data_IF_985519938207
#
_entry.id   IF_985519938207
#
_cell.length_a   1.000
_cell.length_b   1.000
_cell.length_c   1.000
_cell.angle_alpha   90.00
_cell.angle_beta   90.00
_cell.angle_gamma   90.00
#
_symmetry.space_group_name_H-M   'P 1'
#
loop_
_entity.id
_entity.type
_entity.pdbx_description
1 polymer ?
#
# COMPACT_ATOMS: atom_id res chain seq x y z
N UNK A 1 -14.91 18.24 5.56
CA UNK A 1 -13.56 16.95 5.31
C UNK A 1 -12.73 17.11 5.95
N UNK A 2 -11.95 18.56 5.74
CA UNK A 2 -10.55 19.03 6.32
C UNK A 2 -10.02 18.52 8.03
N UNK A 3 -11.13 18.54 8.67
CA UNK A 3 -11.74 17.89 9.99
C UNK A 3 -11.79 16.61 10.60
N UNK A 4 -11.84 15.73 9.16
CA UNK A 4 -11.81 14.16 9.32
C UNK A 4 -10.29 13.70 9.49
N UNK A 5 -9.86 12.95 10.55
CA UNK A 5 -9.25 12.18 10.81
C UNK A 5 -9.00 11.59 10.00
N UNK A 6 -7.68 11.34 9.13
CA UNK A 6 -7.20 10.84 7.64
C UNK A 6 -6.92 9.01 8.42
N UNK A 7 -6.99 8.12 7.92
CA UNK A 7 -6.42 6.67 8.25
C UNK A 7 -4.98 6.75 7.90
N UNK A 8 -4.80 7.37 6.16
CA UNK A 8 -3.23 7.41 5.76
C UNK A 8 -2.95 8.83 5.22
N UNK A 9 -1.84 9.21 5.28
CA UNK A 9 -1.49 10.11 4.60
C UNK A 9 -0.12 10.45 4.20
N UNK A 10 -0.08 10.74 2.87
CA UNK A 10 1.74 11.24 2.22
C UNK A 10 1.83 13.19 2.26
N UNK A 11 2.81 13.27 2.97
CA UNK A 11 2.73 14.40 2.80
C UNK A 11 4.14 14.91 1.80
N UNK A 12 3.47 15.87 1.26
CA UNK A 12 4.86 16.17 0.09
C UNK A 12 5.96 17.11 -0.02
N UNK A 13 6.99 17.71 -0.33
CA UNK A 13 8.10 18.31 0.14
C UNK A 13 7.50 19.58 0.25
N UNK A 14 6.40 20.40 -0.66
CA UNK A 14 5.93 21.80 -0.03
C UNK A 14 5.22 21.74 0.63
N UNK A 15 5.07 20.85 1.86
CA UNK A 15 3.86 20.67 2.91
C UNK A 15 2.74 20.14 2.67
N UNK A 16 2.02 19.98 1.56
CA UNK A 16 0.61 20.12 1.20
C UNK A 16 0.36 17.88 1.56
N UNK A 17 -0.60 17.61 1.30
CA UNK A 17 -0.76 16.49 1.93
C UNK A 17 -1.67 15.47 1.02
N UNK A 18 -1.85 14.55 0.31
CA UNK A 18 -2.71 13.53 0.33
C UNK A 18 -3.43 12.71 1.05
N UNK A 19 -4.44 12.65 1.49
CA UNK A 19 -5.44 11.99 3.07
C UNK A 19 -6.57 11.18 2.49
N UNK A 20 -6.17 9.76 2.63
CA UNK A 20 -7.27 8.92 2.50
C UNK A 20 -8.07 8.81 3.94
N UNK A 21 -9.17 9.68 3.42
CA UNK A 21 -10.42 9.75 4.32
C UNK A 21 -11.21 8.85 4.76
N UNK A 22 -11.86 7.96 5.52
CA UNK A 22 -13.50 7.44 5.86
C UNK A 22 -13.94 7.91 5.79
N UNK A 23 -15.01 7.93 5.23
CA UNK A 23 -16.54 8.73 4.57
C UNK A 23 -17.73 7.98 4.96
N UNK A 24 -17.65 6.33 4.99
CA UNK A 24 -18.55 5.85 5.32
C UNK A 24 -17.96 4.33 6.18
N UNK A 25 -18.69 3.77 6.78
CA UNK A 25 -18.82 2.52 7.33
C UNK A 25 -19.57 1.35 7.31
N UNK A 26 -19.54 0.34 6.74
CA UNK A 26 -20.26 -1.05 7.08
C UNK A 26 -19.39 -2.06 7.20
N UNK A 27 -19.61 -3.40 8.14
CA UNK A 27 -19.66 -4.75 8.42
C UNK A 27 -17.99 -4.83 8.81
N UNK A 28 -17.30 -3.75 9.73
CA UNK A 28 -16.03 -3.26 9.79
C UNK A 28 -15.10 -3.03 8.87
N UNK A 29 -15.81 -2.44 7.84
CA UNK A 29 -14.61 -1.98 6.28
C UNK A 29 -15.31 -0.74 6.68
N UNK A 30 -14.17 0.13 6.16
CA UNK A 30 -14.59 1.67 5.84
C UNK A 30 -14.23 1.71 4.05
N UNK A 31 -15.18 2.89 4.20
CA UNK A 31 -15.01 3.33 2.09
C UNK A 31 -14.33 5.10 2.33
N UNK A 32 -13.31 5.13 1.79
CA UNK A 32 -12.53 6.16 1.24
C UNK A 32 -13.05 7.60 0.23
N UNK A 33 -12.41 8.35 0.71
CA UNK A 33 -12.11 9.45 -0.57
C UNK A 33 -10.70 9.94 -0.25
N UNK A 34 -10.27 10.57 -1.71
CA UNK A 34 -8.84 11.20 -1.16
C UNK A 34 -8.86 12.43 -1.39
N UNK A 35 -8.34 13.61 -0.26
CA UNK A 35 -8.26 14.39 -0.70
C UNK A 35 -7.06 15.18 -0.97
N UNK A 36 -6.77 15.87 -1.53
CA UNK A 36 -5.13 17.08 -1.23
C UNK A 36 -5.78 18.41 -0.26
N UNK A 37 -4.94 18.32 0.42
CA UNK A 37 -4.79 19.61 1.31
C UNK A 37 -3.65 19.81 1.14
N UNK A 38 -3.62 21.55 0.96
CA UNK A 38 -1.97 22.35 0.78
C UNK A 38 -1.85 22.72 2.00
N UNK A 39 -0.57 23.09 1.97
CA UNK A 39 0.45 23.35 3.06
C UNK A 39 0.26 24.64 3.83
N UNK A 40 -1.26 25.24 3.29
CA UNK A 40 -1.77 26.28 4.59
C UNK A 40 -2.66 25.12 5.62
N UNK A 41 -3.08 24.13 5.45
CA UNK A 41 -3.68 23.11 6.17
C UNK A 41 -5.14 23.30 6.05
N UNK A 42 -6.18 24.54 5.46
CA UNK A 42 -6.86 24.90 5.37
C UNK A 42 -7.80 24.86 3.64
N UNK A 43 -6.68 24.92 2.81
CA UNK A 43 -7.30 24.80 1.88
C UNK A 43 -7.59 23.34 0.68
N UNK A 44 -8.43 22.79 0.62
CA UNK A 44 -8.04 21.55 0.07
C UNK A 44 -9.23 20.98 -0.99
N UNK A 45 -9.14 20.14 -1.78
CA UNK A 45 -10.20 19.60 -2.66
C UNK A 45 -10.43 18.11 -2.44
N UNK A 46 -11.40 17.50 -2.82
CA UNK A 46 -11.88 15.92 -3.28
C UNK A 46 -10.69 15.36 -4.69
N UNK A 47 -9.93 14.67 -4.47
CA UNK A 47 -9.14 14.49 -5.67
C UNK A 47 -10.01 13.34 -6.33
N UNK A 48 -10.71 12.17 -5.39
CA UNK A 48 -10.87 11.15 -5.51
C UNK A 48 -12.27 10.87 -5.04
N UNK A 49 -13.41 10.11 -4.80
CA UNK A 49 -14.49 10.09 -4.62
C UNK A 49 -14.50 8.64 -3.91
N UNK A 50 -13.73 7.81 -5.10
CA UNK A 50 -13.97 6.02 -4.44
C UNK A 50 -12.55 5.48 -5.37
N UNK A 51 -11.03 5.70 -4.53
CA UNK A 51 -10.39 5.70 -4.76
C UNK A 51 -9.62 4.16 -4.84
N UNK A 52 -10.73 3.47 -4.02
CA UNK A 52 -10.62 1.71 -3.87
C UNK A 52 -11.95 1.20 -4.65
N UNK A 53 -12.44 1.63 -5.55
CA UNK A 53 -13.47 1.39 -6.67
C UNK A 53 -14.37 0.18 -5.88
N UNK A 54 -15.20 1.02 -4.90
CA UNK A 54 -16.07 0.16 -4.09
C UNK A 54 -15.52 -0.70 -3.40
N UNK A 55 -14.53 -1.33 -3.31
CA UNK A 55 -13.76 -1.77 -1.92
C UNK A 55 -13.45 -1.25 -0.78
N UNK A 56 -14.18 -1.77 0.28
CA UNK A 56 -14.10 -1.66 1.84
C UNK A 56 -13.18 -2.22 2.21
N UNK A 57 -12.50 -1.46 3.85
CA UNK A 57 -11.11 -1.96 4.22
C UNK A 57 -11.00 -1.35 4.85
N UNK A 58 -9.48 -1.01 5.54
CA UNK A 58 -8.99 -0.24 5.85
C UNK A 58 -7.22 0.38 4.98
N UNK A 59 -7.65 1.42 5.09
CA UNK A 59 -6.10 2.13 4.19
C UNK A 59 -4.98 2.17 4.87
N UNK A 60 -3.95 1.56 5.09
CA UNK A 60 -2.85 1.23 5.41
C UNK A 60 -1.69 2.25 5.23
N UNK A 61 -1.55 2.47 4.05
CA UNK A 61 -1.11 3.84 3.64
C UNK A 61 -1.33 4.54 2.43
N UNK A 62 -1.01 5.18 1.74
CA UNK A 62 -0.63 5.98 0.40
C UNK A 62 0.55 6.35 0.35
N UNK A 63 1.26 7.08 -1.20
CA UNK A 63 2.79 7.42 -1.29
C UNK A 63 2.33 7.79 -2.63
N UNK A 64 2.85 9.00 -2.84
CA UNK A 64 3.12 9.63 -4.14
C UNK A 64 4.81 9.78 -4.34
N UNK A 65 5.30 9.43 -5.63
CA UNK A 65 7.02 9.49 -5.87
C UNK A 65 6.81 10.92 -6.50
N UNK A 66 7.86 11.52 -6.84
CA UNK A 66 8.73 12.78 -6.97
C UNK A 66 8.04 13.86 -8.35
N UNK A 67 7.60 12.38 -8.96
CA UNK A 67 6.81 12.89 -10.36
C UNK A 67 5.59 13.34 -10.11
N UNK A 68 5.21 13.62 -8.87
CA UNK A 68 3.96 14.51 -8.11
C UNK A 68 2.51 13.65 -8.97
N UNK A 69 2.62 12.53 -9.52
CA UNK A 69 1.54 11.59 -10.06
C UNK A 69 1.46 9.94 -10.28
N UNK A 70 2.08 9.93 -10.10
CA UNK A 70 2.06 8.12 -9.75
C UNK A 70 2.72 7.97 -8.42
N UNK A 71 1.37 7.06 -7.90
CA UNK A 71 1.15 6.83 -6.51
C UNK A 71 0.59 5.55 -6.11
N UNK A 72 0.73 5.04 -5.02
CA UNK A 72 0.47 3.99 -4.45
C UNK A 72 -0.38 3.72 -3.31
N UNK A 73 -0.67 2.89 -2.93
CA UNK A 73 -1.85 3.24 -1.81
C UNK A 73 -2.25 1.22 -1.19
N UNK A 74 -2.03 1.06 -0.09
CA UNK A 74 -2.58 -0.41 0.18
C UNK A 74 -3.96 -0.28 1.30
N UNK A 75 -4.42 -0.99 0.96
CA UNK A 75 -6.14 -1.42 1.61
C UNK A 75 -6.04 -2.60 1.81
N UNK A 76 -5.75 -2.34 3.47
CA UNK A 76 -6.29 -3.85 4.13
C UNK A 76 -7.58 -4.19 4.36
N UNK A 77 -7.45 -5.93 4.28
CA UNK A 77 -9.04 -6.44 4.59
C UNK A 77 -8.91 -7.51 4.72
N UNK A 78 -10.15 -8.15 5.40
CA UNK A 78 -10.02 -9.85 6.03
C UNK A 78 -9.26 -9.82 7.68
N UNK A 79 -9.29 -8.50 8.23
CA UNK A 79 -9.00 -8.03 9.62
C UNK A 79 -7.52 -7.70 9.33
N UNK A 80 -7.35 -7.39 7.73
CA UNK A 80 -5.30 -7.22 7.98
C UNK A 80 -5.00 -8.37 8.11
N UNK A 81 -5.40 -9.29 7.47
CA UNK A 81 -4.97 -10.64 6.85
C UNK A 81 -3.94 -10.48 5.56
N UNK A 82 -5.12 -9.69 4.46
CA UNK A 82 -4.62 -9.32 3.56
C UNK A 82 -4.67 -7.58 2.72
N UNK A 83 -3.61 -7.30 2.09
CA UNK A 83 -3.27 -5.93 1.21
C UNK A 83 -4.06 -6.12 0.19
N UNK A 84 -4.99 -5.09 -0.46
CA UNK A 84 -5.37 -4.87 -2.14
C UNK A 84 -4.22 -3.34 -2.63
N UNK A 85 -3.45 -3.94 -3.38
CA UNK A 85 -2.44 -2.88 -3.63
C UNK A 85 -2.84 -2.19 -4.94
N UNK A 86 -2.62 -0.79 -5.06
CA UNK A 86 -3.83 -0.14 -5.86
C UNK A 86 -2.35 0.81 -6.70
N UNK A 87 -2.67 1.70 -7.50
CA UNK A 87 -1.78 2.59 -8.24
C UNK A 87 -2.77 3.31 -9.11
N UNK A 88 -1.82 4.85 -9.19
CA UNK A 88 -2.62 6.04 -9.78
C UNK A 88 -1.70 6.40 -10.61
N UNK A 89 -1.78 7.50 -12.19
CA UNK A 89 -0.93 7.72 -12.84
C UNK A 89 -1.05 8.93 -12.74
N UNK A 90 -2.30 9.73 -12.51
CA UNK A 90 -2.75 10.98 -12.60
C UNK A 90 -3.13 12.15 -11.30
N UNK A 91 -2.15 11.61 -10.43
CA UNK A 91 -2.39 12.52 -9.50
C UNK A 91 -3.11 12.12 -8.70
N UNK A 92 -3.72 10.94 -8.55
CA UNK A 92 -4.95 9.92 -7.63
C UNK A 92 -5.91 9.94 -8.31
N UNK A 93 -6.46 10.94 -9.24
CA UNK A 93 -7.90 10.94 -10.20
C UNK A 93 -8.84 9.72 -10.59
N UNK A 94 -7.53 8.66 -10.45
CA UNK A 94 -8.18 7.12 -10.96
C UNK A 94 -6.87 6.64 -10.02
N UNK A 95 -7.41 4.99 -9.83
CA UNK A 95 -6.71 4.27 -9.49
C UNK A 95 -7.39 2.93 -10.32
N UNK A 96 -6.17 1.87 -10.54
CA UNK A 96 -6.56 0.67 -10.57
C UNK A 96 -5.90 -0.19 -9.43
N UNK A 97 -6.25 -1.68 -9.07
CA UNK A 97 -5.88 -2.62 -8.34
C UNK A 97 -4.55 -3.18 -9.06
N UNK A 98 -3.49 -3.10 -8.95
CA UNK A 98 -2.23 -4.11 -9.27
C UNK A 98 -2.07 -5.10 -8.60
N UNK A 99 -1.50 -6.12 -9.47
CA UNK A 99 -1.23 -7.62 -8.79
C UNK A 99 0.19 -7.50 -8.77
N UNK A 100 0.83 -8.52 -7.97
CA UNK A 100 2.10 -8.94 -7.89
C UNK A 100 2.38 -10.58 -7.94
N UNK A 101 3.16 -10.63 -8.25
CA UNK A 101 3.17 -12.55 -8.45
C UNK A 101 3.78 -13.11 -7.30
N UNK A 102 3.53 -14.43 -6.54
CA UNK A 102 3.70 -15.05 -5.47
C UNK A 102 5.47 -15.87 -5.54
N UNK A 103 5.58 -15.28 -4.43
CA UNK A 103 7.32 -15.20 -3.98
C UNK A 103 7.50 -17.18 -4.52
N UNK A 104 6.47 -17.98 -4.55
CA UNK A 104 6.38 -19.37 -3.91
C UNK A 104 7.27 -20.10 -3.57
N UNK A 105 7.52 -19.87 -2.40
CA UNK A 105 7.88 -20.35 -0.91
C UNK A 105 7.61 -21.81 -1.37
N UNK A 106 8.57 -22.81 -1.43
CA UNK A 106 8.72 -24.10 -1.49
C UNK A 106 9.16 -24.99 0.01
N UNK A 107 7.53 -25.50 0.48
CA UNK A 107 7.85 -26.07 1.84
C UNK A 107 8.77 -27.64 2.02
N UNK A 108 8.93 -27.86 3.06
CA UNK A 108 9.06 -29.44 3.04
C UNK A 108 8.37 -30.67 2.24
N UNK A 109 6.86 -29.92 2.29
CA UNK A 109 6.31 -31.29 1.97
C UNK A 109 5.61 -30.95 0.38
N UNK A 110 6.60 -30.34 -0.23
CA UNK A 110 6.71 -29.97 -1.28
C UNK A 110 5.66 -29.13 -2.02
N UNK A 111 4.91 -28.36 -1.48
CA UNK A 111 4.07 -27.52 -1.59
C UNK A 111 4.68 -26.48 -2.05
N UNK A 112 3.52 -25.33 -2.34
CA UNK A 112 4.20 -23.71 -2.93
C UNK A 112 3.47 -22.69 -1.73
N UNK A 113 3.85 -22.03 -1.07
CA UNK A 113 3.15 -21.09 -0.47
C UNK A 113 3.49 -19.37 -0.41
N UNK A 114 2.71 -18.86 -0.19
CA UNK A 114 2.93 -17.09 -0.78
C UNK A 114 2.40 -16.46 0.83
N UNK A 115 3.70 -16.32 1.56
CA UNK A 115 3.68 -15.94 2.94
C UNK A 115 3.31 -13.81 2.60
N UNK A 116 3.59 -13.64 1.34
CA UNK A 116 3.70 -12.13 1.37
C UNK A 116 2.37 -11.49 0.68
N UNK A 117 1.40 -11.22 1.42
CA UNK A 117 0.22 -10.99 0.97
C UNK A 117 -0.56 -9.34 1.43
N UNK A 118 0.19 -8.73 1.97
CA UNK A 118 0.37 -7.33 2.30
C UNK A 118 1.19 -6.06 1.85
N UNK A 119 1.32 -5.77 0.45
CA UNK A 119 2.09 -4.64 0.06
C UNK A 119 2.09 -3.09 1.63
N UNK A 120 3.91 -3.30 1.60
CA UNK A 120 4.09 -2.31 3.13
C UNK A 120 4.52 -1.64 2.63
N UNK A 121 5.04 -0.86 1.44
CA UNK A 121 6.10 0.39 1.00
C UNK A 121 6.30 0.02 -0.53
N UNK A 122 6.38 1.54 -1.11
CA UNK A 122 6.68 1.26 -2.29
C UNK A 122 7.72 2.80 -2.08
N UNK A 123 8.95 2.43 -3.05
CA UNK A 123 10.15 3.80 -3.54
C UNK A 123 10.84 3.58 -4.88
N UNK A 124 11.87 4.20 -5.03
CA UNK A 124 12.27 4.90 -5.97
C UNK A 124 13.63 4.83 -6.19
N UNK A 125 14.30 3.85 -6.67
CA UNK A 125 15.97 4.11 -6.95
C UNK A 125 16.49 3.99 -8.44
N UNK A 126 17.42 4.69 -8.95
CA UNK A 126 18.16 4.92 -9.97
C UNK A 126 16.70 4.62 -11.41
N UNK A 127 15.45 5.09 -11.00
CA UNK A 127 14.79 4.47 -11.80
C UNK A 127 13.63 2.91 -11.81
N UNK A 128 14.04 2.70 -11.15
CA UNK A 128 13.58 1.02 -10.63
C UNK A 128 12.62 1.71 -9.39
N UNK A 129 11.36 1.26 -9.80
CA UNK A 129 10.55 0.82 -7.85
C UNK A 129 10.71 -0.45 -7.24
N UNK A 130 10.42 0.20 -6.12
CA UNK A 130 10.74 -1.26 -5.14
C UNK A 130 9.13 -1.38 -4.56
N UNK A 131 9.22 -2.52 -4.38
CA UNK A 131 8.40 -2.82 -3.47
C UNK A 131 8.49 -3.99 -2.15
N UNK A 132 8.14 -3.66 -0.99
CA UNK A 132 8.09 -4.54 -0.15
C UNK A 132 6.84 -5.06 -0.12
N UNK A 133 6.82 -6.52 0.21
CA UNK A 133 5.51 -7.17 0.95
C UNK A 133 5.61 -7.91 2.10
N UNK A 134 4.65 -7.58 2.89
CA UNK A 134 4.61 -8.14 4.71
C UNK A 134 3.66 -9.64 4.26
N UNK A 135 3.56 -10.21 5.39
CA UNK A 135 2.88 -11.02 5.70
C UNK A 135 1.24 -11.02 6.23
N UNK A 136 0.76 -9.73 6.27
CA UNK A 136 -0.41 -9.26 7.30
C UNK A 136 -0.26 -9.64 8.49
N UNK A 137 -1.64 -9.53 9.13
CA UNK A 137 -2.11 -9.71 10.66
C UNK A 137 -1.87 -11.00 11.12
N UNK A 138 -1.85 -12.27 9.95
CA UNK A 138 -1.59 -13.87 10.38
C UNK A 138 -0.33 -14.21 9.98
N UNK A 139 0.57 -12.88 9.75
CA UNK A 139 2.13 -14.13 9.45
C UNK A 139 2.77 -14.53 10.03
N UNK A 140 3.13 -15.32 10.21
CA UNK A 140 4.03 -16.75 10.91
C UNK A 140 4.92 -16.92 10.37
N UNK A 141 5.29 -16.51 9.06
CA UNK A 141 6.50 -17.24 8.38
C UNK A 141 7.81 -16.38 8.57
N UNK A 142 9.01 -17.84 8.62
CA UNK A 142 10.39 -17.35 9.04
C UNK A 142 10.77 -18.20 7.98
N UNK A 143 12.33 -17.46 7.78
CA UNK A 143 13.14 -18.12 6.94
C UNK A 143 14.13 -18.14 7.66
N UNK A 144 14.82 -18.95 7.23
CA UNK A 144 16.31 -19.43 8.14
C UNK A 144 17.12 -18.20 8.91
N UNK A 145 16.54 -16.85 8.51
CA UNK A 145 17.60 -15.63 9.08
C UNK A 145 16.71 -14.55 10.25
N UNK A 146 15.27 -14.91 9.65
CA UNK A 146 13.62 -14.44 10.03
C UNK A 146 12.67 -14.11 9.97
N UNK A 147 12.29 -13.59 10.65
CA UNK A 147 10.82 -12.80 9.94
C UNK A 147 11.32 -11.97 8.74
N UNK A 148 10.27 -12.38 7.56
CA UNK A 148 10.57 -11.47 6.83
C UNK A 148 9.67 -11.00 5.82
N UNK A 149 10.00 -9.95 4.98
CA UNK A 149 9.04 -10.01 3.89
C UNK A 149 9.52 -10.17 2.68
N UNK A 150 8.59 -10.11 1.48
CA UNK A 150 9.39 -10.17 -0.11
C UNK A 150 9.70 -8.49 -0.67
N UNK A 151 10.65 -9.10 -1.27
CA UNK A 151 10.79 -7.51 -2.22
C UNK A 151 10.94 -7.77 -3.71
N UNK A 152 9.94 -6.87 -3.87
CA UNK A 152 9.66 -6.77 -5.43
C UNK A 152 10.14 -5.82 -6.32
N UNK A 153 10.65 -5.71 -7.25
CA UNK A 153 10.68 -4.77 -8.29
C UNK A 153 9.52 -4.04 -9.33
N UNK A 154 9.59 -3.42 -10.26
CA UNK A 154 9.09 -3.06 -11.28
C UNK A 154 10.03 -1.65 -12.44
N UNK A 155 10.42 -2.15 -13.48
CA UNK A 155 10.95 -1.41 -14.58
C UNK A 155 9.89 -0.57 -15.42
N UNK A 156 8.76 -1.18 -15.49
CA UNK A 156 7.56 -0.58 -16.04
C UNK A 156 7.03 0.81 -15.12
N UNK A 157 7.02 1.41 -14.32
CA UNK A 157 6.28 2.45 -13.41
C UNK A 157 5.60 2.04 -12.27
N UNK A 158 5.83 0.78 -11.87
CA UNK A 158 4.46 -0.09 -11.27
C UNK A 158 3.61 -0.84 -12.18
N UNK A 159 3.35 -0.95 -13.09
CA UNK A 159 2.44 -1.42 -14.06
C UNK A 159 2.41 -3.12 -13.89
N UNK A 160 3.76 -3.86 -13.67
CA UNK A 160 3.91 -5.32 -13.49
C UNK A 160 5.32 -5.12 -12.40
N UNK A 161 5.45 -6.13 -11.81
CA UNK A 161 6.29 -6.52 -10.68
C UNK A 161 6.61 -7.59 -10.82
N UNK A 162 8.11 -8.04 -10.41
CA UNK A 162 8.92 -9.05 -10.19
C UNK A 162 9.48 -9.15 -8.73
N UNK A 163 9.25 -10.42 -8.68
CA UNK A 163 9.79 -11.36 -7.15
C UNK A 163 11.83 -11.00 -7.39
N UNK A 164 12.20 -10.23 -6.05
CA UNK A 164 13.40 -10.53 -6.09
C UNK A 164 13.96 -11.54 -5.00
N UNK A 165 13.29 -11.67 -4.06
CA UNK A 165 14.12 -11.96 -2.58
C UNK A 165 13.06 -11.44 -1.37
N UNK A 166 13.72 -12.63 -0.77
CA UNK A 166 13.14 -12.87 1.36
C UNK A 166 13.77 -11.11 1.56
N UNK A 167 13.61 -10.11 2.56
CA UNK A 167 14.30 -9.52 3.05
C UNK A 167 13.92 -9.67 5.03
N UNK A 168 14.64 -9.78 5.69
CA UNK A 168 14.66 -10.35 6.95
C UNK A 168 14.47 -8.65 7.49
N UNK A 169 13.31 -9.15 8.05
CA UNK A 169 12.66 -7.62 8.97
C UNK A 169 12.57 -7.89 10.54
N UNK A 170 12.42 -6.83 11.57
CA UNK A 170 11.92 -6.98 12.77
C UNK A 170 10.71 -7.14 12.64
N UNK A 171 9.94 -8.11 13.65
CA UNK A 171 8.39 -8.40 13.61
C UNK A 171 7.55 -7.17 14.57
N UNK A 172 8.35 -6.68 15.86
CA UNK A 172 7.72 -5.92 16.08
C UNK A 172 7.19 -4.73 15.74
N UNK A 173 8.41 -3.98 14.56
CA UNK A 173 7.53 -3.06 13.83
C UNK A 173 6.99 -2.92 13.00
N UNK A 174 6.22 -4.43 12.55
CA UNK A 174 4.65 -4.74 11.82
C UNK A 174 3.65 -4.44 12.04
N UNK A 175 3.27 -4.32 13.88
CA UNK A 175 2.75 -3.96 14.20
C UNK A 175 1.39 -2.58 14.10
N UNK A 176 1.99 -2.14 13.88
CA UNK A 176 1.79 -0.49 14.19
C UNK A 176 0.49 -0.11 13.22
#
# INVERSE_FOLDING_TARGET
>A
YLTYDADAVDTLEDGSEYRMVPVDQAAGSRYYVLLLVQADGKTGEVVNSDPYLGMGGAAKWIHFLDDGKTGFSCLSYSGGAKGAFYRTADGGKTFREVSYPSAKIKLSDGTYYNPFVMPEKVWEEDGILYMEAGQGADGDYYNQDGFCHGLYHSDDRGMTWSYDKEVVVEKDACRN
#
